data_IF_088304073851
#
_entry.id   IF_088304073851
#
_cell.length_a   1.000
_cell.length_b   1.000
_cell.length_c   1.000
_cell.angle_alpha   90.00
_cell.angle_beta   90.00
_cell.angle_gamma   90.00
#
_symmetry.space_group_name_H-M   'P 1'
#
loop_
_entity.id
_entity.type
_entity.pdbx_description
1 polymer ?
#
# COMPACT_ATOMS: atom_id res chain seq x y z
N UNK A 1 -0.86 22.59 -18.44
CA UNK A 1 -1.98 22.53 -18.53
C UNK A 1 -2.20 20.83 -18.29
N UNK A 2 -1.77 20.27 -19.43
CA UNK A 2 -2.03 18.90 -19.75
C UNK A 2 -1.19 18.11 -18.48
N UNK A 3 -0.23 18.84 -18.50
CA UNK A 3 1.14 18.31 -17.24
C UNK A 3 0.16 18.58 -15.79
N UNK A 4 -0.56 18.99 -15.33
CA UNK A 4 -1.27 19.01 -14.18
C UNK A 4 -1.83 18.37 -14.07
N UNK A 5 -2.97 18.13 -15.19
CA UNK A 5 -4.22 17.30 -14.83
C UNK A 5 -3.38 15.38 -15.17
N UNK A 6 -2.55 15.06 -15.65
CA UNK A 6 -2.05 14.40 -15.88
C UNK A 6 -1.61 13.96 -14.45
N UNK A 7 -0.78 14.92 -13.98
CA UNK A 7 -0.38 14.40 -12.30
C UNK A 7 -1.12 13.81 -11.30
N UNK A 8 -2.42 14.87 -11.49
CA UNK A 8 -3.33 14.37 -10.51
C UNK A 8 -3.88 13.25 -10.90
N UNK A 9 -4.08 12.79 -12.18
CA UNK A 9 -4.56 11.45 -12.50
C UNK A 9 -3.47 10.60 -12.09
N UNK A 10 -2.20 10.74 -12.26
CA UNK A 10 -1.66 9.78 -11.85
C UNK A 10 -2.19 9.52 -10.82
N UNK A 11 -2.05 10.38 -9.69
CA UNK A 11 -1.86 10.60 -8.07
C UNK A 11 -3.07 8.98 -7.75
N UNK A 12 -4.04 9.78 -8.27
CA UNK A 12 -5.11 9.75 -8.54
C UNK A 12 -5.54 7.71 -8.65
N UNK A 13 -4.42 7.13 -9.90
CA UNK A 13 -4.48 6.02 -10.03
C UNK A 13 -3.42 5.19 -9.39
N UNK A 14 -2.37 6.22 -8.97
CA UNK A 14 -1.55 5.08 -8.17
C UNK A 14 -1.71 4.45 -6.88
N UNK A 15 -1.60 3.59 -6.74
CA UNK A 15 -2.24 2.75 -5.20
C UNK A 15 -1.04 3.00 -4.15
N UNK A 16 -0.23 3.14 -4.80
CA UNK A 16 1.39 3.43 -3.46
C UNK A 16 1.16 4.89 -2.95
N UNK A 17 0.70 5.73 -3.83
CA UNK A 17 0.63 7.35 -3.50
C UNK A 17 -0.54 7.64 -2.90
N UNK A 18 -1.73 6.75 -3.12
CA UNK A 18 -3.60 6.53 -2.59
C UNK A 18 -2.93 6.12 -1.07
N UNK A 19 -1.97 4.87 -0.91
CA UNK A 19 -2.27 4.24 0.68
C UNK A 19 -1.07 5.36 1.24
N UNK A 20 -0.17 5.88 0.94
CA UNK A 20 1.13 6.85 1.74
C UNK A 20 -0.23 8.03 2.22
N UNK A 21 -1.12 9.18 1.59
CA UNK A 21 -2.09 9.88 1.80
C UNK A 21 -2.84 9.31 2.68
N UNK A 22 -3.48 8.20 2.67
CA UNK A 22 -4.05 7.29 4.04
C UNK A 22 -3.53 7.29 5.41
N UNK A 23 -2.25 6.79 5.03
CA UNK A 23 -1.40 6.83 6.13
C UNK A 23 -1.31 7.95 6.99
N UNK A 24 -0.83 9.09 6.02
CA UNK A 24 -0.16 10.26 6.52
C UNK A 24 -1.67 10.95 7.14
N UNK A 25 -3.08 10.50 7.03
CA UNK A 25 -4.13 11.14 7.45
C UNK A 25 -4.41 10.28 8.55
N UNK A 26 -3.87 9.30 9.15
CA UNK A 26 -3.79 8.70 10.50
C UNK A 26 -4.97 7.32 10.08
N UNK A 27 -5.01 7.02 8.87
CA UNK A 27 -6.09 5.29 8.13
C UNK A 27 -5.13 4.49 8.18
N UNK A 28 -4.37 3.99 8.87
CA UNK A 28 -3.32 3.13 8.92
C UNK A 28 -3.65 2.17 8.11
N UNK A 29 -4.74 1.08 9.10
CA UNK A 29 -5.97 0.12 8.18
C UNK A 29 -6.30 0.40 6.87
N UNK A 30 -6.71 1.25 6.63
CA UNK A 30 -6.77 1.40 4.90
C UNK A 30 -5.84 1.62 4.48
N UNK A 31 -4.57 2.25 4.81
CA UNK A 31 -3.15 2.20 4.00
C UNK A 31 -2.58 0.59 3.61
N UNK A 32 -3.38 0.02 4.84
CA UNK A 32 -2.22 -1.64 4.34
C UNK A 32 -3.35 -2.59 4.06
N UNK A 33 -4.66 -2.18 4.13
CA UNK A 33 -5.50 -2.87 2.78
C UNK A 33 -5.46 -3.03 1.57
N UNK A 34 -5.40 -1.42 1.64
CA UNK A 34 -5.11 -1.12 -0.10
C UNK A 34 -4.09 -1.65 -0.95
N UNK A 35 -2.71 -1.67 0.32
CA UNK A 35 -1.58 -1.83 -0.89
C UNK A 35 -1.65 -3.90 -0.12
N UNK A 36 -1.99 -4.39 0.65
CA UNK A 36 -2.70 -5.93 0.66
C UNK A 36 -3.18 -6.33 -0.35
N UNK A 37 -4.31 -5.60 -0.67
CA UNK A 37 -5.35 -5.64 -2.11
C UNK A 37 -4.50 -5.81 -3.02
N UNK A 38 -3.67 -4.89 -3.49
CA UNK A 38 -2.77 -4.89 -4.70
C UNK A 38 -2.09 -6.01 -4.63
N UNK A 39 -1.15 -6.89 -3.41
CA UNK A 39 -0.28 -7.79 -3.81
C UNK A 39 -1.26 -9.39 -3.95
N UNK A 40 -2.25 -9.01 -3.52
CA UNK A 40 -3.20 -10.35 -3.62
C UNK A 40 -4.35 -10.56 -4.92
N UNK A 41 -3.93 -8.75 -5.51
CA UNK A 41 -4.31 -9.26 -6.93
C UNK A 41 -3.80 -8.72 -8.32
N UNK A 42 -2.59 -8.25 -7.89
CA UNK A 42 -1.85 -7.59 -9.15
C UNK A 42 -1.62 -8.80 -9.85
N UNK A 43 -1.68 -8.52 -11.37
CA UNK A 43 -0.70 -9.43 -12.07
C UNK A 43 0.30 -9.23 -12.61
N UNK A 44 1.10 -7.85 -12.31
CA UNK A 44 2.49 -8.04 -12.48
C UNK A 44 3.27 -8.03 -11.11
N UNK A 45 4.44 -8.88 -11.33
CA UNK A 45 5.09 -8.91 -10.11
C UNK A 45 5.77 -7.67 -9.47
N UNK A 46 6.22 -6.73 -11.07
CA UNK A 46 6.82 -5.71 -10.38
C UNK A 46 5.41 -4.49 -9.52
N UNK A 47 4.42 -4.28 -9.82
CA UNK A 47 3.21 -3.96 -8.68
C UNK A 47 3.44 -4.49 -7.76
N UNK A 48 3.32 -5.82 -7.21
CA UNK A 48 2.96 -7.05 -6.13
C UNK A 48 4.62 -6.34 -5.46
N UNK A 49 5.81 -6.66 -5.84
CA UNK A 49 7.20 -6.05 -5.14
C UNK A 49 6.82 -4.57 -4.48
N UNK A 50 6.83 -3.41 -5.64
CA UNK A 50 6.00 -2.25 -5.10
C UNK A 50 5.64 -2.53 -4.24
N UNK A 51 4.25 -3.07 -4.03
CA UNK A 51 3.52 -3.08 -2.60
C UNK A 51 3.95 -3.35 -1.50
N UNK A 52 4.72 -4.80 -1.92
CA UNK A 52 4.73 -5.07 -0.84
C UNK A 52 6.14 -4.18 0.19
N UNK A 53 7.13 -3.86 -0.50
CA UNK A 53 8.03 -2.79 0.20
C UNK A 53 7.36 -1.78 0.60
N UNK A 54 6.39 -1.27 -0.03
CA UNK A 54 5.95 0.16 0.52
C UNK A 54 4.96 -0.37 2.21
N UNK A 55 4.39 -1.27 1.74
CA UNK A 55 3.95 -1.62 3.26
C UNK A 55 5.31 -2.09 3.99
N UNK A 56 6.28 -2.65 4.00
CA UNK A 56 7.07 -2.67 4.84
C UNK A 56 8.00 -1.59 5.23
N UNK A 57 7.76 -0.98 4.59
CA UNK A 57 8.18 0.75 5.31
C UNK A 57 7.26 1.24 5.54
N UNK A 58 5.74 1.15 5.62
CA UNK A 58 5.11 1.29 6.81
C UNK A 58 4.82 1.20 7.82
N UNK A 59 5.03 -0.20 7.82
CA UNK A 59 5.56 -0.99 8.83
C UNK A 59 6.97 -0.54 10.10
N UNK A 60 7.85 0.18 9.69
CA UNK A 60 8.38 0.33 9.78
C UNK A 60 7.64 1.95 10.64
N UNK A 61 7.52 2.56 9.93
CA UNK A 61 7.02 3.98 10.58
C UNK A 61 5.88 3.79 11.27
N UNK A 62 5.03 3.02 10.99
CA UNK A 62 3.68 2.98 12.14
C UNK A 62 4.47 1.87 13.48
N UNK A 63 5.27 1.30 13.76
CA UNK A 63 5.83 0.59 14.60
C UNK A 63 5.33 -0.53 15.15
N UNK A 64 4.97 -1.09 15.97
CA UNK A 64 4.10 -2.15 16.59
C UNK A 64 2.86 -2.05 17.27
N UNK A 65 1.80 -1.83 16.41
CA UNK A 65 0.71 -1.33 16.19
C UNK A 65 -0.29 -2.35 15.87
N UNK A 66 -1.71 -2.74 16.76
CA UNK A 66 -2.34 -4.00 16.01
C UNK A 66 -2.37 -4.07 14.49
N UNK A 67 -2.94 -2.40 13.80
CA UNK A 67 -3.10 -2.88 12.71
C UNK A 67 -2.14 -3.67 12.03
N UNK A 68 -0.53 -2.87 12.61
CA UNK A 68 0.73 -3.66 11.55
C UNK A 68 0.51 -4.92 11.81
N UNK A 69 0.23 -5.56 13.03
CA UNK A 69 0.75 -7.30 13.36
C UNK A 69 -0.83 -7.94 12.37
N UNK A 70 -1.84 -7.05 12.66
CA UNK A 70 -2.94 -7.93 11.29
C UNK A 70 -2.59 -7.83 10.28
N UNK A 71 -1.84 -6.82 9.59
CA UNK A 71 -1.18 -6.69 8.35
C UNK A 71 0.31 -7.74 8.00
N UNK A 72 0.89 -8.04 9.04
CA UNK A 72 1.91 -8.40 8.69
C UNK A 72 1.52 -10.16 8.73
N UNK A 73 0.44 -10.76 9.43
CA UNK A 73 -0.09 -11.71 9.46
C UNK A 73 -0.80 -12.33 7.78
N UNK A 74 -1.65 -11.10 7.72
CA UNK A 74 -2.26 -11.09 5.98
C UNK A 74 -0.98 -11.45 4.95
N UNK A 75 -0.06 -10.59 5.47
CA UNK A 75 1.06 -10.56 4.09
C UNK A 75 1.76 -12.07 4.22
N UNK A 76 1.87 -12.57 5.24
CA UNK A 76 2.76 -13.86 5.55
C UNK A 76 1.62 -14.71 4.87
N UNK A 77 0.53 -14.76 4.51
CA UNK A 77 -0.63 -15.63 4.20
C UNK A 77 -0.56 -15.92 2.81
N UNK A 78 -0.42 -14.22 2.08
CA UNK A 78 0.12 -13.78 0.51
C UNK A 78 0.98 -14.41 -0.16
N UNK A 79 1.91 -14.66 0.65
CA UNK A 79 2.99 -14.55 0.28
C UNK A 79 4.20 -16.12 0.09
N UNK A 80 3.18 -16.50 1.13
CA UNK A 80 2.76 -18.36 1.29
C UNK A 80 2.51 -18.72 -0.17
N UNK A 81 1.28 -18.30 -0.41
CA UNK A 81 0.70 -19.03 -1.42
C UNK A 81 1.08 -18.59 -2.34
#
# INVERSE_FOLDING_TARGET
MRVAVRSASADASDPAAHADALFASGDHEGAFDLLLKIIATADDTEAKDAARLRLLDLFRVAGNSPDVMKARMILSTLVLV
#
